data_IF_621636476813
#
_entry.id   IF_621636476813
#
_cell.length_a   1.000
_cell.length_b   1.000
_cell.length_c   1.000
_cell.angle_alpha   90.00
_cell.angle_beta   90.00
_cell.angle_gamma   90.00
#
_symmetry.space_group_name_H-M   'P 1'
#
loop_
_entity.id
_entity.type
_entity.pdbx_description
1 polymer ?
#
# COMPACT_ATOMS: atom_id res chain seq x y z
N UNK A 1 -4.28 16.67 -7.19
CA UNK A 1 -3.57 16.65 -8.58
C UNK A 1 -2.64 15.45 -8.98
N UNK A 2 -3.35 14.72 -9.30
CA UNK A 2 -3.21 12.96 -9.67
C UNK A 2 -1.98 13.12 -10.86
N UNK A 3 -1.14 12.63 -10.88
CA UNK A 3 -0.32 12.40 -11.54
C UNK A 3 -0.09 10.58 -12.29
N UNK A 4 -0.78 10.34 -13.26
CA UNK A 4 -1.11 8.73 -13.33
C UNK A 4 0.27 8.56 -14.69
N UNK A 5 1.20 7.68 -13.94
CA UNK A 5 2.12 6.44 -14.57
C UNK A 5 3.65 7.29 -14.97
N UNK A 6 4.36 6.57 -15.13
CA UNK A 6 5.07 5.55 -16.48
C UNK A 6 4.96 4.24 -16.50
N UNK A 7 4.49 3.33 -17.26
CA UNK A 7 4.21 1.80 -17.60
C UNK A 7 5.25 1.28 -17.39
N UNK A 8 6.46 1.09 -17.60
CA UNK A 8 7.73 0.47 -17.97
C UNK A 8 8.49 -0.51 -17.11
N UNK A 9 8.04 -0.60 -15.90
CA UNK A 9 8.73 -1.89 -15.85
C UNK A 9 8.21 -3.72 -16.04
N UNK A 10 7.99 -3.45 -17.58
CA UNK A 10 7.25 -4.51 -18.09
C UNK A 10 8.64 -6.17 -18.06
N UNK A 11 9.46 -6.80 -17.79
CA UNK A 11 9.49 -8.20 -17.36
C UNK A 11 10.63 -8.60 -17.46
N UNK A 12 11.52 -8.98 -16.18
CA UNK A 12 12.69 -9.88 -16.37
C UNK A 12 12.53 -10.97 -15.78
N UNK A 13 12.29 -12.22 -16.08
CA UNK A 13 12.76 -13.26 -15.87
C UNK A 13 11.38 -14.70 -15.55
N UNK A 14 10.77 -15.23 -16.63
CA UNK A 14 10.43 -16.75 -16.99
C UNK A 14 11.78 -17.40 -16.77
N UNK A 15 12.03 -17.73 -15.80
CA UNK A 15 13.41 -18.97 -16.01
C UNK A 15 12.85 -20.07 -15.72
N UNK A 16 12.43 -20.85 -16.57
CA UNK A 16 12.61 -22.42 -16.58
C UNK A 16 11.42 -22.94 -15.88
N UNK A 17 10.28 -23.38 -16.26
CA UNK A 17 9.07 -24.01 -16.05
C UNK A 17 9.27 -25.56 -16.41
N UNK A 18 10.02 -26.04 -15.86
CA UNK A 18 10.30 -27.09 -15.76
C UNK A 18 9.99 -27.94 -14.04
N UNK A 19 8.81 -28.65 -13.95
CA UNK A 19 8.58 -29.84 -13.02
C UNK A 19 7.62 -30.84 -13.40
N UNK A 20 8.19 -32.05 -13.56
CA UNK A 20 7.37 -33.35 -13.61
C UNK A 20 6.59 -33.82 -12.00
N UNK A 21 5.59 -33.22 -11.59
CA UNK A 21 4.87 -34.35 -10.49
C UNK A 21 5.30 -34.03 -8.82
N UNK A 22 4.22 -33.33 -8.39
CA UNK A 22 4.20 -33.18 -6.95
C UNK A 22 2.93 -33.44 -6.43
N UNK A 23 2.43 -34.41 -5.75
CA UNK A 23 0.73 -34.80 -5.37
C UNK A 23 1.34 -34.45 -3.83
N UNK A 24 0.16 -33.45 -3.41
CA UNK A 24 -0.24 -32.94 -2.27
C UNK A 24 -1.69 -32.24 -2.23
N UNK A 25 -2.27 -32.75 -1.15
CA UNK A 25 -3.70 -32.65 -1.18
C UNK A 25 -4.28 -31.14 -0.64
N UNK A 26 -4.93 -30.51 -1.80
CA UNK A 26 -5.67 -29.09 -1.83
C UNK A 26 -7.16 -29.50 -1.48
N UNK A 27 -7.68 -28.71 -0.27
CA UNK A 27 -9.49 -28.44 -0.43
C UNK A 27 -10.01 -27.63 -0.89
N UNK A 28 -9.20 -26.33 -1.76
CA UNK A 28 -10.28 -25.25 -1.65
C UNK A 28 -9.55 -24.90 -3.42
N UNK A 29 -10.46 -26.54 -4.04
CA UNK A 29 -10.75 -26.48 -5.39
C UNK A 29 -11.48 -24.57 -5.83
N UNK A 30 -11.41 -24.17 -5.91
CA UNK A 30 -12.37 -23.35 -7.30
C UNK A 30 -11.56 -22.83 -8.17
N UNK A 31 -11.60 -23.70 -8.92
CA UNK A 31 -11.14 -23.83 -10.43
C UNK A 31 -12.30 -22.96 -11.08
N UNK A 32 -11.99 -21.46 -11.34
CA UNK A 32 -12.51 -21.03 -12.99
C UNK A 32 -11.30 -20.40 -13.82
N UNK A 33 -11.12 -20.54 -14.42
CA UNK A 33 -11.06 -19.55 -16.01
C UNK A 33 -9.93 -18.47 -15.91
N UNK A 34 -9.23 -18.97 -17.31
CA UNK A 34 -7.74 -17.93 -17.30
C UNK A 34 -8.66 -16.81 -18.19
N UNK A 35 -9.46 -16.50 -17.57
CA UNK A 35 -10.33 -15.09 -17.76
C UNK A 35 -10.53 -14.30 -16.74
N UNK A 36 -9.87 -13.48 -15.87
CA UNK A 36 -9.79 -12.02 -15.76
C UNK A 36 -8.65 -11.95 -15.26
N UNK A 37 -7.78 -11.40 -15.97
CA UNK A 37 -6.24 -10.21 -15.70
C UNK A 37 -7.43 -9.34 -15.56
N UNK A 38 -7.43 -8.88 -14.10
CA UNK A 38 -7.83 -7.56 -13.03
C UNK A 38 -6.27 -8.04 -12.47
N UNK A 39 -5.53 -7.45 -12.29
CA UNK A 39 -5.14 -7.06 -11.27
C UNK A 39 -5.98 -6.59 -10.01
N UNK A 40 -6.50 -7.38 -9.15
CA UNK A 40 -7.19 -6.95 -8.09
C UNK A 40 -6.31 -6.18 -6.93
N UNK A 41 -6.06 -4.92 -6.97
CA UNK A 41 -4.48 -4.41 -6.99
C UNK A 41 -4.81 -4.21 -5.16
N UNK A 42 -4.52 -5.47 -4.29
CA UNK A 42 -4.25 -5.32 -3.27
C UNK A 42 -3.95 -4.42 -3.11
N UNK A 43 -4.73 -3.95 -1.61
CA UNK A 43 -4.32 -2.46 -1.11
C UNK A 43 -3.22 -2.85 0.34
N UNK A 44 -2.36 -2.23 -0.01
CA UNK A 44 -0.87 -2.77 0.75
C UNK A 44 -0.86 -1.47 1.74
N UNK A 45 -1.05 -0.27 1.41
CA UNK A 45 -1.01 0.81 2.67
C UNK A 45 -1.97 1.73 2.80
N UNK A 46 -3.23 1.87 3.40
CA UNK A 46 -4.31 3.13 3.36
C UNK A 46 -4.07 3.88 4.65
N UNK A 47 -4.42 4.96 4.26
CA UNK A 47 -4.57 6.15 5.63
C UNK A 47 -6.02 6.71 4.89
N UNK A 48 -6.54 7.27 6.44
CA UNK A 48 -7.81 7.63 5.92
C UNK A 48 -8.46 8.99 7.49
N UNK A 49 -8.50 9.53 6.79
CA UNK A 49 -8.73 11.28 7.43
C UNK A 49 -7.54 10.96 8.59
N UNK A 50 -6.12 11.16 8.50
CA UNK A 50 -4.94 10.89 8.93
C UNK A 50 -4.56 12.56 9.29
N UNK A 51 -5.20 12.53 10.83
CA UNK A 51 -4.63 14.18 11.41
C UNK A 51 -3.41 13.78 12.37
N UNK A 52 -2.59 15.25 12.53
CA UNK A 52 -1.17 15.14 13.39
C UNK A 52 -1.32 16.48 13.65
N UNK A 53 -0.80 16.90 14.68
CA UNK A 53 -0.63 18.13 15.22
C UNK A 53 0.61 17.80 16.39
N UNK A 54 2.12 18.59 16.05
CA UNK A 54 2.48 19.14 17.41
C UNK A 54 2.80 20.52 17.72
N UNK A 55 2.03 20.14 19.30
CA UNK A 55 2.19 21.52 19.82
C UNK A 55 0.59 22.09 19.33
N UNK A 56 1.39 23.07 18.45
CA UNK A 56 0.08 24.34 17.93
C UNK A 56 0.10 24.11 16.31
N UNK A 57 0.75 23.52 16.00
CA UNK A 57 1.25 23.26 14.81
C UNK A 57 0.50 21.85 13.93
N UNK A 58 -0.66 22.21 13.05
CA UNK A 58 -0.91 21.13 12.54
C UNK A 58 0.01 20.92 11.35
N UNK A 59 0.28 19.26 11.24
CA UNK A 59 1.10 18.68 10.33
C UNK A 59 0.42 18.14 9.30
N UNK A 60 0.00 16.95 9.36
CA UNK A 60 -1.17 16.76 8.83
C UNK A 60 -2.74 16.91 8.99
N UNK A 61 -3.21 17.07 8.01
CA UNK A 61 -5.13 17.55 8.06
C UNK A 61 -5.77 16.82 7.35
N UNK A 62 -6.14 15.80 7.44
CA UNK A 62 -7.00 14.48 6.70
C UNK A 62 -6.85 14.08 5.81
N UNK A 63 -5.42 13.48 6.04
CA UNK A 63 -4.76 12.92 4.93
C UNK A 63 -4.97 11.36 4.73
N UNK A 64 -6.06 11.90 3.72
CA UNK A 64 -6.15 10.07 2.83
C UNK A 64 -5.60 9.79 1.78
N UNK A 65 -4.70 8.30 2.13
CA UNK A 65 -4.28 8.03 0.53
C UNK A 65 -3.90 6.47 0.18
N UNK A 66 -4.62 5.72 -0.53
CA UNK A 66 -4.87 4.77 -0.31
C UNK A 66 -3.45 4.20 -1.48
N UNK A 67 -2.66 3.49 -1.23
CA UNK A 67 -1.42 2.91 -2.02
C UNK A 67 -1.85 1.22 -2.50
N UNK A 68 -1.46 0.74 -3.83
CA UNK A 68 -1.96 -0.47 -3.98
C UNK A 68 -0.27 -1.46 -4.27
N UNK A 69 -0.66 -2.42 -3.87
CA UNK A 69 0.97 -3.38 -4.59
C UNK A 69 1.54 -3.27 -5.72
N UNK A 70 2.42 -3.53 -5.72
CA UNK A 70 3.25 -2.63 -7.18
C UNK A 70 3.16 -1.36 -7.46
N UNK A 71 2.42 -0.37 -6.46
CA UNK A 71 2.31 0.52 -6.72
C UNK A 71 3.51 1.06 -6.25
N UNK A 72 4.33 2.18 -7.25
CA UNK A 72 4.98 3.52 -6.29
C UNK A 72 4.24 4.86 -6.14
N UNK A 73 4.68 5.51 -4.54
CA UNK A 73 3.95 7.00 -4.81
C UNK A 73 5.08 7.67 -4.04
N UNK A 74 5.25 8.90 -4.22
CA UNK A 74 6.17 9.30 -3.92
C UNK A 74 5.55 10.75 -3.31
N UNK A 75 6.12 11.00 -2.08
CA UNK A 75 5.56 12.30 -2.05
C UNK A 75 6.30 13.84 -1.72
N UNK A 76 5.99 14.51 -2.08
CA UNK A 76 6.74 15.87 -2.34
C UNK A 76 6.35 16.94 -1.75
N UNK A 77 6.96 18.04 -1.49
CA UNK A 77 6.52 19.32 -0.74
C UNK A 77 7.87 19.84 -0.06
N UNK A 78 7.73 21.11 0.44
CA UNK A 78 8.74 22.13 1.05
C UNK A 78 9.18 21.22 2.54
N UNK A 79 10.35 21.85 2.74
CA UNK A 79 10.99 21.53 4.22
C UNK A 79 9.83 21.93 5.29
N UNK A 80 9.80 20.57 6.49
CA UNK A 80 8.36 21.04 7.27
C UNK A 80 6.72 20.74 7.08
N UNK A 81 7.00 20.31 5.29
CA UNK A 81 5.21 20.15 5.16
C UNK A 81 4.92 18.88 5.55
N UNK A 82 5.65 18.28 6.80
CA UNK A 82 4.83 16.70 6.93
C UNK A 82 5.29 15.80 6.49
N UNK A 83 5.75 15.44 5.18
CA UNK A 83 6.43 14.47 4.64
C UNK A 83 6.71 13.23 5.08
N UNK A 84 7.51 13.57 6.32
CA UNK A 84 8.47 12.62 7.29
C UNK A 84 7.38 11.84 8.20
N UNK A 85 6.81 12.70 8.29
CA UNK A 85 5.35 12.49 9.37
C UNK A 85 4.54 11.68 8.86
N UNK A 86 4.02 11.73 7.29
CA UNK A 86 3.50 10.63 7.07
C UNK A 86 3.73 9.59 6.41
N UNK A 87 5.33 9.80 6.21
CA UNK A 87 5.57 8.14 6.45
C UNK A 87 5.51 7.43 7.26
N UNK A 88 5.95 8.47 8.68
CA UNK A 88 6.23 7.60 9.71
C UNK A 88 5.36 7.05 10.07
N UNK A 89 3.86 7.99 9.91
CA UNK A 89 2.49 6.76 10.00
C UNK A 89 2.02 5.81 9.26
N UNK A 90 2.84 5.57 7.74
CA UNK A 90 3.01 4.76 7.11
C UNK A 90 3.68 3.42 7.76
N UNK A 91 5.17 3.29 8.11
CA UNK A 91 4.99 2.25 8.81
C UNK A 91 4.93 1.95 10.07
N UNK A 92 3.51 2.51 10.90
CA UNK A 92 3.57 2.58 11.98
C UNK A 92 4.37 2.92 13.12
N UNK A 93 4.96 3.58 12.70
CA UNK A 93 6.34 4.58 14.02
C UNK A 93 5.69 5.57 14.45
N UNK A 94 4.66 6.44 14.16
CA UNK A 94 4.06 7.33 14.79
C UNK A 94 2.26 7.10 15.04
N UNK A 95 1.75 7.29 15.72
CA UNK A 95 0.33 7.47 15.75
C UNK A 95 -0.31 8.30 15.64
N UNK A 96 -1.43 8.65 14.89
CA UNK A 96 -1.66 9.42 14.56
C UNK A 96 -2.66 10.29 15.40
N UNK A 97 -2.88 11.56 15.61
CA UNK A 97 -3.84 12.00 16.26
C UNK A 97 -5.34 11.36 16.40
N UNK A 98 -5.67 11.78 14.90
CA UNK A 98 -7.42 11.27 14.41
C UNK A 98 -6.91 10.36 13.17
N UNK A 99 -7.99 9.76 12.91
CA UNK A 99 -7.98 8.81 11.37
C UNK A 99 -7.05 7.48 11.96
N UNK A 100 -7.47 6.75 10.62
CA UNK A 100 -6.88 5.34 10.62
C UNK A 100 -5.90 4.97 10.05
N UNK A 101 -5.30 3.72 10.17
CA UNK A 101 -4.04 3.24 9.52
C UNK A 101 -3.94 2.26 9.15
N UNK A 102 -4.09 1.59 8.01
CA UNK A 102 -3.76 -0.07 7.51
C UNK A 102 -2.60 -0.25 6.67
N UNK A 103 -2.25 -0.97 6.87
CA UNK A 103 -1.49 -1.84 6.77
C UNK A 103 -1.31 -3.42 6.12
N UNK A 104 -1.28 -3.68 5.03
CA UNK A 104 -1.69 -5.00 4.54
C UNK A 104 -3.13 -5.37 5.04
N UNK A 105 -4.28 -5.21 5.21
CA UNK A 105 -5.00 -4.65 6.00
C UNK A 105 -4.86 -4.81 7.39
N UNK A 106 -4.11 -4.90 7.89
CA UNK A 106 -4.10 -4.35 9.70
C UNK A 106 -4.21 -3.19 10.44
N UNK A 107 -4.81 -2.77 10.79
CA UNK A 107 -4.93 -1.56 11.52
C UNK A 107 -3.48 -1.20 12.44
N UNK A 108 -2.99 -0.28 12.28
CA UNK A 108 -1.38 -0.19 13.31
C UNK A 108 -1.44 1.00 13.85
N UNK A 109 -2.55 1.82 13.69
CA UNK A 109 -2.84 2.80 14.41
C UNK A 109 -3.23 2.99 16.03
N UNK A 110 -3.33 1.53 16.52
CA UNK A 110 -3.58 1.08 17.38
C UNK A 110 -2.38 0.41 17.96
N UNK A 111 -1.52 -0.24 17.38
CA UNK A 111 -0.26 -0.93 17.91
C UNK A 111 0.15 0.01 18.79
#
# INVERSE_FOLDING_TARGET
MLFRLPRQWRGRRCGSCDHPGGRGIDHDHLGAGCLLGRDASKVSIELFDVEKAFGKTQVLNRLTLTIHEGQTVSIIGGSGSGKSTALKHMVGLLRPDDGEVYVDEQNVSRL
#
